data_IF_612879741543
#
_entry.id   IF_612879741543
#
_cell.length_a   1.000
_cell.length_b   1.000
_cell.length_c   1.000
_cell.angle_alpha   90.00
_cell.angle_beta   90.00
_cell.angle_gamma   90.00
#
_symmetry.space_group_name_H-M   'P 1'
#
loop_
_entity.id
_entity.type
_entity.pdbx_description
1 polymer ?
#
# COMPACT_ATOMS: atom_id res chain seq x y z
N UNK A 1 22.92 -8.67 -45.89
CA UNK A 1 22.29 -8.07 -45.74
C UNK A 1 20.77 -8.21 -44.78
N UNK A 2 20.52 -9.21 -45.31
CA UNK A 2 19.02 -9.79 -44.72
C UNK A 2 19.48 -10.21 -43.23
N UNK A 3 20.27 -10.51 -42.74
CA UNK A 3 20.89 -11.33 -41.62
C UNK A 3 21.21 -10.33 -40.56
N UNK A 4 21.55 -9.21 -40.93
CA UNK A 4 21.67 -8.45 -39.86
C UNK A 4 20.83 -7.36 -40.12
N UNK A 5 19.80 -7.07 -40.98
CA UNK A 5 18.33 -6.29 -40.61
C UNK A 5 17.60 -7.22 -39.09
N UNK A 6 17.62 -8.92 -39.74
CA UNK A 6 16.58 -9.82 -38.42
C UNK A 6 17.18 -9.51 -37.40
N UNK A 7 18.46 -9.35 -37.02
CA UNK A 7 19.53 -9.66 -35.69
C UNK A 7 18.98 -8.09 -35.02
N UNK A 8 18.97 -7.14 -35.72
CA UNK A 8 18.90 -5.34 -35.00
C UNK A 8 17.15 -5.84 -35.05
N UNK A 9 16.01 -6.17 -35.69
CA UNK A 9 14.51 -6.34 -34.64
C UNK A 9 14.38 -7.49 -34.41
N UNK A 10 15.40 -8.64 -34.06
CA UNK A 10 15.05 -9.23 -32.26
C UNK A 10 15.56 -8.44 -31.58
N UNK A 11 16.30 -7.61 -31.62
CA UNK A 11 17.28 -6.34 -30.24
C UNK A 11 16.14 -5.53 -29.98
N UNK A 12 15.08 -4.68 -31.22
CA UNK A 12 14.38 -3.80 -30.49
C UNK A 12 13.00 -4.17 -29.90
N UNK A 13 12.63 -5.36 -30.61
CA UNK A 13 11.85 -5.75 -29.75
C UNK A 13 11.97 -6.67 -28.47
N UNK A 14 13.21 -6.95 -28.29
CA UNK A 14 13.59 -7.40 -26.82
C UNK A 14 13.74 -6.23 -25.95
N UNK A 15 13.62 -4.36 -25.85
CA UNK A 15 13.90 -3.59 -25.53
C UNK A 15 12.54 -3.00 -25.39
N UNK A 16 11.61 -3.13 -26.19
CA UNK A 16 10.16 -3.17 -25.81
C UNK A 16 9.10 -3.82 -24.93
N UNK A 17 9.75 -5.20 -24.43
CA UNK A 17 9.23 -5.65 -23.76
C UNK A 17 9.32 -5.78 -22.01
N UNK A 18 10.35 -4.49 -21.68
CA UNK A 18 10.35 -3.86 -20.58
C UNK A 18 9.89 -2.80 -20.10
N UNK A 19 8.98 -2.06 -20.72
CA UNK A 19 8.10 -1.27 -20.44
C UNK A 19 6.75 -1.85 -19.09
N UNK A 20 7.48 -1.90 -17.90
CA UNK A 20 6.69 -1.90 -16.29
C UNK A 20 5.86 -0.66 -16.83
N UNK A 21 4.39 -0.79 -16.90
CA UNK A 21 3.41 0.04 -16.72
C UNK A 21 3.60 0.08 -15.38
N UNK A 22 3.65 1.79 -15.38
CA UNK A 22 3.81 2.26 -14.33
C UNK A 22 1.80 2.77 -13.30
N UNK A 23 1.84 1.57 -13.11
CA UNK A 23 0.33 1.66 -12.46
C UNK A 23 0.58 2.70 -11.42
N UNK A 24 -0.42 3.99 -11.98
CA UNK A 24 -0.28 5.67 -11.14
C UNK A 24 -0.44 5.66 -9.87
N UNK A 25 0.50 5.08 -8.91
CA UNK A 25 0.09 5.11 -7.76
C UNK A 25 0.37 6.99 -7.51
N UNK A 26 -0.73 7.27 -7.30
CA UNK A 26 -0.43 8.85 -6.82
C UNK A 26 -0.33 8.91 -5.45
N UNK A 27 1.30 9.61 -4.76
CA UNK A 27 1.62 9.02 -3.50
C UNK A 27 1.03 10.37 -3.14
N UNK A 28 0.00 10.24 -1.88
CA UNK A 28 -0.79 11.27 -0.88
C UNK A 28 0.62 11.60 -0.49
N UNK A 29 1.48 11.37 0.23
CA UNK A 29 2.49 12.01 1.10
C UNK A 29 3.64 12.17 0.09
N UNK A 30 3.72 13.93 0.34
CA UNK A 30 4.45 14.72 -1.04
C UNK A 30 5.91 14.84 -0.01
N UNK A 31 6.85 14.69 -0.66
CA UNK A 31 8.08 14.67 -0.42
C UNK A 31 8.95 13.01 0.56
N UNK A 32 7.92 12.91 0.64
CA UNK A 32 8.27 11.95 1.81
C UNK A 32 9.16 9.84 1.02
N UNK A 33 9.56 9.44 1.84
CA UNK A 33 9.85 7.57 0.99
C UNK A 33 9.24 6.94 2.05
N UNK A 34 9.23 5.66 1.02
CA UNK A 34 8.28 4.40 1.37
C UNK A 34 9.41 3.95 2.85
N UNK A 35 8.39 3.82 3.91
CA UNK A 35 8.99 3.20 5.53
C UNK A 35 9.30 1.79 5.35
N UNK A 36 10.55 1.71 5.53
CA UNK A 36 10.78 0.16 6.04
C UNK A 36 9.86 -0.61 6.93
N UNK A 37 9.76 -2.37 6.56
CA UNK A 37 8.83 -2.70 7.62
C UNK A 37 9.36 -2.89 8.77
N UNK A 38 8.05 -2.23 9.96
CA UNK A 38 8.03 -2.18 11.11
C UNK A 38 8.61 -0.67 11.24
N UNK A 39 8.62 -0.08 10.85
CA UNK A 39 9.47 1.33 10.51
C UNK A 39 8.66 2.11 11.52
N UNK A 40 7.31 2.35 11.95
CA UNK A 40 5.97 2.76 12.30
C UNK A 40 5.13 1.72 13.27
N UNK A 41 5.15 0.92 14.15
CA UNK A 41 4.81 0.21 14.21
C UNK A 41 3.56 0.37 14.51
N UNK A 42 3.34 1.48 15.29
CA UNK A 42 2.19 2.77 15.98
C UNK A 42 1.14 2.72 14.69
N UNK A 43 1.53 2.45 13.70
CA UNK A 43 0.67 3.32 12.42
C UNK A 43 -0.50 2.33 11.94
N UNK A 44 -1.75 2.73 12.13
CA UNK A 44 -2.96 2.37 11.30
C UNK A 44 -3.67 2.78 10.12
N UNK A 45 -4.49 1.88 9.49
CA UNK A 45 -4.92 2.17 8.73
C UNK A 45 -6.45 1.95 9.30
N UNK A 46 -7.48 3.61 9.31
CA UNK A 46 -8.86 3.69 9.82
C UNK A 46 -9.63 3.37 8.07
N UNK A 47 -10.15 2.46 7.68
CA UNK A 47 -10.91 1.80 6.85
C UNK A 47 -12.53 2.14 7.04
N UNK A 48 -13.34 2.77 6.03
CA UNK A 48 -14.26 2.68 5.65
C UNK A 48 -14.91 1.96 4.22
N UNK A 49 -15.98 1.34 4.81
CA UNK A 49 -16.11 0.07 3.90
C UNK A 49 -15.23 -1.27 3.13
N UNK A 50 -14.42 -1.46 3.99
CA UNK A 50 -13.01 -2.26 3.38
C UNK A 50 -11.57 -1.05 2.48
N UNK A 51 -12.23 0.11 1.99
CA UNK A 51 -11.32 1.04 1.63
C UNK A 51 -10.26 2.19 2.69
N UNK A 52 -9.28 2.58 2.52
CA UNK A 52 -8.27 3.51 3.12
C UNK A 52 -9.23 4.55 3.33
N UNK A 53 -9.28 5.32 4.86
CA UNK A 53 -10.20 6.51 4.81
C UNK A 53 -9.26 7.91 5.66
N UNK A 54 -8.47 7.25 6.51
CA UNK A 54 -7.84 8.03 7.26
C UNK A 54 -6.51 7.20 7.81
N UNK A 55 -5.75 8.08 8.69
CA UNK A 55 -4.96 7.23 9.58
C UNK A 55 -5.15 7.19 11.02
N UNK A 56 -3.81 7.01 11.61
CA UNK A 56 -4.19 6.84 13.39
C UNK A 56 -3.14 6.16 13.86
N UNK A 57 -2.60 6.00 15.15
CA UNK A 57 -2.28 5.54 15.88
C UNK A 57 -2.66 4.41 17.18
N UNK A 58 -2.12 3.43 17.52
CA UNK A 58 -1.82 2.54 18.29
C UNK A 58 -1.63 3.08 19.51
N UNK A 59 -2.65 3.08 20.80
CA UNK A 59 -2.21 3.51 22.19
C UNK A 59 -1.85 2.45 22.81
N UNK A 60 -2.87 1.49 22.76
CA UNK A 60 -2.17 0.21 23.42
C UNK A 60 -3.17 -1.41 22.78
N UNK A 61 -3.48 -2.07 23.60
CA UNK A 61 -4.15 -3.50 22.89
C UNK A 61 -5.60 -3.09 22.54
N UNK A 62 -6.08 -2.18 23.10
CA UNK A 62 -7.91 -1.91 23.38
C UNK A 62 -7.92 -0.38 22.62
N UNK A 63 -6.80 0.71 22.18
CA UNK A 63 -7.14 1.87 21.87
C UNK A 63 -6.30 2.30 21.21
N UNK A 64 -6.84 2.79 19.99
CA UNK A 64 -6.05 3.69 18.68
C UNK A 64 -6.60 5.09 18.94
N UNK A 65 -5.66 6.09 18.29
CA UNK A 65 -6.11 7.58 18.17
C UNK A 65 -6.18 7.89 16.97
N UNK A 66 -7.39 8.68 16.49
CA UNK A 66 -7.60 9.37 15.13
C UNK A 66 -8.43 10.68 15.68
N UNK A 67 -8.23 11.42 14.27
CA UNK A 67 -8.95 12.87 14.38
C UNK A 67 -10.56 12.32 14.53
N UNK A 68 -11.23 13.03 15.19
CA UNK A 68 -12.42 13.39 15.23
C UNK A 68 -13.60 12.81 14.06
N UNK A 69 -12.90 13.54 12.97
CA UNK A 69 -13.08 14.04 11.64
C UNK A 69 -13.36 12.46 10.93
N UNK A 70 -12.54 11.96 11.32
CA UNK A 70 -12.39 10.24 10.53
C UNK A 70 -13.35 9.16 10.83
N UNK A 71 -13.63 10.12 11.78
CA UNK A 71 -15.38 8.61 12.52
C UNK A 71 -16.52 9.10 12.60
N UNK A 72 -16.44 10.63 12.47
CA UNK A 72 -18.13 11.31 12.92
C UNK A 72 -18.78 11.13 11.13
N UNK A 73 -19.85 11.01 11.65
CA UNK A 73 -20.68 10.71 10.61
C UNK A 73 -20.54 9.21 10.44
N UNK A 74 -20.04 8.37 10.61
CA UNK A 74 -19.71 6.78 10.10
C UNK A 74 -20.20 6.15 11.20
N UNK A 75 -20.83 4.72 10.70
CA UNK A 75 -21.09 3.85 11.09
C UNK A 75 -20.44 2.70 11.69
N UNK A 76 -19.87 2.50 13.00
CA UNK A 76 -18.83 1.22 13.52
C UNK A 76 -18.91 0.53 12.99
N UNK A 77 -19.93 -0.38 12.39
CA UNK A 77 -20.42 -2.07 11.65
C UNK A 77 -19.25 -1.04 10.35
N UNK A 78 -19.05 -0.10 9.46
CA UNK A 78 -18.50 0.04 8.18
C UNK A 78 -16.90 0.44 8.46
N UNK A 79 -16.75 0.95 9.78
CA UNK A 79 -15.34 1.23 9.92
C UNK A 79 -14.52 0.06 10.63
N UNK A 80 -13.37 -0.18 9.87
CA UNK A 80 -12.01 -1.01 10.61
C UNK A 80 -10.82 -0.75 10.68
N UNK A 81 -10.47 -1.21 11.56
CA UNK A 81 -8.79 -0.66 11.93
C UNK A 81 -7.98 -1.91 11.25
N UNK A 82 -6.74 -1.35 10.92
CA UNK A 82 -5.78 -2.90 10.12
C UNK A 82 -4.37 -1.78 10.64
N UNK A 83 -4.11 -2.27 10.82
CA UNK A 83 -2.06 -2.33 11.42
C UNK A 83 -1.53 -2.25 10.31
N UNK A 84 -0.66 -1.53 9.66
CA UNK A 84 0.04 -0.86 8.43
C UNK A 84 1.37 -1.74 9.30
N UNK A 85 2.03 -3.03 8.89
CA UNK A 85 2.94 -3.91 8.63
C UNK A 85 3.22 -3.52 7.03
N UNK A 86 4.40 -2.99 7.12
CA UNK A 86 4.85 -2.60 5.37
C UNK A 86 5.83 -3.75 5.17
N UNK A 87 4.65 -4.64 4.48
CA UNK A 87 5.27 -5.72 3.35
C UNK A 87 4.92 -4.99 1.95
N UNK A 88 5.94 -4.32 1.43
CA UNK A 88 5.24 -3.57 0.52
C UNK A 88 5.57 -4.26 -1.08
N UNK A 89 5.81 -5.61 -0.78
CA UNK A 89 5.74 -6.65 -2.57
C UNK A 89 4.59 -6.92 -2.67
N UNK A 90 3.59 -6.81 -1.95
CA UNK A 90 2.12 -7.21 -2.27
C UNK A 90 1.01 -6.59 -2.01
N UNK A 91 0.62 -5.43 -3.09
CA UNK A 91 -0.25 -4.65 -3.22
C UNK A 91 -1.49 -4.93 -3.75
N UNK A 92 -2.26 -6.07 -3.10
CA UNK A 92 -3.39 -6.98 -3.31
C UNK A 92 -3.56 -7.88 -2.87
N UNK A 93 -2.61 -8.45 -1.99
CA UNK A 93 -3.70 -9.63 -1.21
C UNK A 93 -3.83 -9.40 0.10
N UNK A 94 -4.97 -9.92 0.31
CA UNK A 94 -5.76 -9.61 1.11
C UNK A 94 -5.47 -11.24 2.48
N UNK A 95 -3.99 -10.48 2.86
CA UNK A 95 -3.94 -11.74 3.87
C UNK A 95 -4.04 -11.25 5.41
N UNK A 96 -5.18 -12.62 6.46
CA UNK A 96 -5.28 -12.08 7.47
C UNK A 96 -3.63 -12.56 8.28
N UNK A 97 -3.41 -11.33 9.18
CA UNK A 97 -2.03 -11.83 9.55
C UNK A 97 -2.09 -12.12 11.16
N UNK A 98 -1.48 -12.92 11.61
CA UNK A 98 -1.75 -13.44 12.95
C UNK A 98 -1.82 -12.35 14.03
N UNK A 99 -2.59 -12.63 15.03
CA UNK A 99 -3.24 -12.16 16.38
C UNK A 99 -1.50 -11.63 17.29
N UNK A 100 -0.97 -10.87 16.80
CA UNK A 100 0.56 -10.06 17.52
C UNK A 100 -0.13 -10.01 18.82
N UNK A 101 -0.40 -9.79 19.65
CA UNK A 101 0.03 -9.71 20.94
C UNK A 101 0.34 -8.23 21.74
N UNK A 102 -0.64 -7.42 22.48
CA UNK A 102 0.41 -6.97 23.24
C UNK A 102 -0.14 -6.92 24.51
#
# INVERSE_FOLDING_TARGET
MIRIALVLFAVTSLTLGFVSPKFGFNPRIVGGQNATEGQFPYQISLRYYGSHNCGGSILNKHWALTAAHCVDGYSVSALSVVRLFCECLKCGQRQHLPEQRW
#
